data_IF_441637403188
#
_entry.id   IF_441637403188
#
_cell.length_a   1.000
_cell.length_b   1.000
_cell.length_c   1.000
_cell.angle_alpha   90.00
_cell.angle_beta   90.00
_cell.angle_gamma   90.00
#
_symmetry.space_group_name_H-M   'P 1'
#
loop_
_entity.id
_entity.type
_entity.pdbx_description
1 polymer ?
#
# COMPACT_ATOMS: atom_id res chain seq x y z
N UNK A 1 -43.35 16.01 -3.83
CA UNK A 1 -42.55 14.94 -4.70
C UNK A 1 -41.21 15.50 -4.96
N UNK A 2 -40.93 17.09 -4.39
CA UNK A 2 -39.37 17.69 -5.34
C UNK A 2 -38.16 17.37 -4.23
N UNK A 3 -38.71 16.79 -2.96
CA UNK A 3 -37.49 16.78 -2.10
C UNK A 3 -37.59 15.46 -1.55
N UNK A 4 -38.31 14.22 -2.56
CA UNK A 4 -38.11 13.10 -2.40
C UNK A 4 -36.81 12.98 -3.21
N UNK A 5 -36.50 13.10 -4.15
CA UNK A 5 -35.51 13.03 -5.82
C UNK A 5 -34.34 13.49 -4.88
N UNK A 6 -34.11 14.97 -4.01
CA UNK A 6 -33.47 15.30 -3.27
C UNK A 6 -32.51 14.01 -2.90
N UNK A 7 -33.33 13.58 -1.59
CA UNK A 7 -33.39 12.34 -0.67
C UNK A 7 -32.37 11.47 -1.27
N UNK A 8 -32.74 11.05 -2.31
CA UNK A 8 -32.54 9.58 -3.18
C UNK A 8 -31.30 10.05 -3.58
N UNK A 9 -31.02 11.27 -4.58
CA UNK A 9 -29.38 11.75 -4.52
C UNK A 9 -28.96 11.86 -3.74
N UNK A 10 -28.64 11.86 -2.44
CA UNK A 10 -27.86 12.22 -1.25
C UNK A 10 -27.47 10.71 -1.44
N UNK A 11 -28.67 9.83 -0.58
CA UNK A 11 -28.51 8.28 -0.37
C UNK A 11 -27.32 7.75 -1.50
N UNK A 12 -27.39 8.06 -2.39
CA UNK A 12 -26.68 7.16 -3.58
C UNK A 12 -25.01 7.68 -3.92
N UNK A 13 -25.02 9.07 -3.45
CA UNK A 13 -23.70 9.75 -3.16
C UNK A 13 -22.95 8.78 -1.99
N UNK A 14 -23.48 8.57 -0.71
CA UNK A 14 -23.07 7.92 0.47
C UNK A 14 -22.30 6.79 0.35
N UNK A 15 -22.90 5.49 -0.25
CA UNK A 15 -22.84 4.44 -1.15
C UNK A 15 -21.32 3.80 -2.07
N UNK A 16 -20.85 5.15 -2.71
CA UNK A 16 -19.86 5.11 -3.33
C UNK A 16 -18.51 4.48 -3.37
N UNK A 17 -18.44 5.17 -1.30
CA UNK A 17 -16.82 5.21 -1.18
C UNK A 17 -16.42 3.74 -0.57
N UNK A 18 -16.97 2.82 -0.92
CA UNK A 18 -16.34 1.12 -0.38
C UNK A 18 -14.92 1.36 -0.97
N UNK A 19 -13.87 2.40 -0.58
CA UNK A 19 -12.59 1.89 -1.40
C UNK A 19 -11.58 0.51 -0.79
N UNK A 20 -11.79 -0.72 -1.47
CA UNK A 20 -11.17 -1.78 -0.73
C UNK A 20 -9.87 -1.41 -0.15
N UNK A 21 -9.62 -2.12 0.88
CA UNK A 21 -7.82 -1.67 1.32
C UNK A 21 -6.98 -2.87 0.33
N UNK A 22 -5.93 -2.11 -0.14
CA UNK A 22 -4.67 -2.53 -1.05
C UNK A 22 -3.61 -3.08 -0.03
N UNK A 23 -3.19 -4.52 -0.21
CA UNK A 23 -2.01 -4.75 0.74
C UNK A 23 -0.66 -4.85 -0.19
N UNK A 24 0.53 -4.33 0.64
CA UNK A 24 1.63 -4.07 -0.43
C UNK A 24 2.97 -5.11 0.71
N UNK A 25 3.28 -5.60 0.20
CA UNK A 25 4.50 -7.02 0.93
C UNK A 25 5.88 -6.79 0.31
N UNK A 26 6.77 -6.12 0.65
CA UNK A 26 8.38 -5.16 0.84
C UNK A 26 9.22 -6.54 1.06
N UNK A 27 9.77 -6.97 0.60
CA UNK A 27 10.86 -8.34 0.40
C UNK A 27 12.35 -7.56 0.71
N UNK A 28 13.44 -7.35 1.39
CA UNK A 28 14.71 -7.26 1.24
C UNK A 28 15.02 -8.60 1.21
N UNK A 29 16.15 -8.69 -0.20
CA UNK A 29 16.95 -10.21 0.24
C UNK A 29 18.22 -9.78 -0.41
N UNK A 30 19.52 -10.35 0.27
CA UNK A 30 20.76 -10.00 -0.49
C UNK A 30 20.96 -11.32 -1.01
N UNK A 31 22.13 -10.40 -1.69
CA UNK A 31 22.80 -10.93 -3.07
C UNK A 31 23.06 -12.53 -3.08
N UNK A 32 22.96 -12.88 -1.58
CA UNK A 32 22.83 -14.65 -1.95
C UNK A 32 21.71 -15.52 -1.86
N UNK A 33 21.17 -14.65 -2.03
CA UNK A 33 19.14 -15.04 -1.84
C UNK A 33 18.34 -15.22 -0.45
N UNK A 34 19.53 -14.72 0.50
CA UNK A 34 18.66 -14.91 1.98
C UNK A 34 17.85 -13.45 2.23
N UNK A 35 16.60 -13.96 2.69
CA UNK A 35 16.03 -12.92 3.34
C UNK A 35 16.33 -12.11 4.35
N UNK A 36 16.37 -10.84 4.20
CA UNK A 36 16.63 -9.92 5.37
C UNK A 36 15.44 -9.86 6.21
N UNK A 37 14.30 -9.09 5.37
CA UNK A 37 13.32 -8.79 6.05
C UNK A 37 12.09 -8.68 5.23
N UNK A 38 10.81 -9.15 5.64
CA UNK A 38 9.62 -9.15 5.51
C UNK A 38 8.34 -8.28 5.93
N UNK A 39 7.71 -6.88 5.06
CA UNK A 39 7.13 -6.26 5.84
C UNK A 39 5.56 -6.26 4.79
N UNK A 40 4.52 -5.71 5.55
CA UNK A 40 3.50 -5.82 4.46
C UNK A 40 2.23 -4.60 5.61
N UNK A 41 1.86 -4.17 5.20
CA UNK A 41 1.27 -2.72 5.01
C UNK A 41 0.08 -2.89 4.04
N UNK A 42 -1.50 -2.33 4.60
CA UNK A 42 -2.86 -2.85 4.15
C UNK A 42 -3.59 -1.06 4.61
N UNK A 43 -3.86 -0.30 3.43
CA UNK A 43 -4.48 0.70 3.69
C UNK A 43 -5.13 1.06 2.27
N UNK A 44 -6.38 1.92 2.46
CA UNK A 44 -7.31 2.46 1.86
C UNK A 44 -6.62 3.57 1.17
N UNK A 45 -5.52 4.40 1.43
CA UNK A 45 -4.97 5.32 0.94
C UNK A 45 -3.24 5.29 0.46
N UNK A 46 -3.42 5.17 -0.78
CA UNK A 46 -2.28 4.82 -2.17
C UNK A 46 -0.99 5.30 -1.60
N UNK A 47 -1.39 6.86 -0.95
CA UNK A 47 0.05 7.71 -1.21
C UNK A 47 0.17 7.13 0.59
N UNK A 48 -0.06 6.72 1.24
CA UNK A 48 0.57 5.80 2.46
C UNK A 48 1.18 4.63 2.23
N UNK A 49 0.78 3.68 1.27
CA UNK A 49 1.24 2.48 0.70
C UNK A 49 2.47 2.67 0.29
N UNK A 50 2.71 3.99 -0.68
CA UNK A 50 3.34 4.38 -1.20
C UNK A 50 4.69 4.89 -0.38
N UNK A 51 4.41 6.10 0.64
CA UNK A 51 5.64 6.30 1.37
C UNK A 51 5.81 4.91 2.50
N UNK A 52 4.72 3.76 2.91
CA UNK A 52 5.54 2.80 2.93
C UNK A 52 7.00 2.20 2.24
N UNK A 53 6.20 1.94 1.07
CA UNK A 53 7.38 1.14 -0.18
C UNK A 53 8.62 2.43 0.15
N UNK A 54 8.29 3.65 0.19
CA UNK A 54 10.03 4.63 -0.01
C UNK A 54 10.72 4.33 1.10
N UNK A 55 10.38 4.22 2.04
CA UNK A 55 10.58 4.31 3.58
C UNK A 55 11.12 2.55 3.91
N UNK A 56 10.64 1.80 3.47
CA UNK A 56 11.32 0.67 3.10
C UNK A 56 12.30 0.46 2.33
N UNK A 57 12.57 1.36 1.15
CA UNK A 57 13.61 1.33 0.36
C UNK A 57 14.42 2.20 0.31
N UNK A 58 14.30 3.28 1.01
CA UNK A 58 15.31 3.74 1.76
C UNK A 58 16.31 3.29 2.95
N UNK A 59 15.76 2.80 3.93
CA UNK A 59 16.24 2.05 4.75
C UNK A 59 17.04 1.37 4.47
N UNK A 60 17.21 0.30 3.67
CA UNK A 60 18.13 -0.59 3.29
C UNK A 60 19.13 -0.19 2.12
N UNK A 61 18.95 0.76 1.44
CA UNK A 61 20.00 1.89 0.92
C UNK A 61 21.27 2.04 0.97
N UNK A 62 21.10 2.35 2.29
CA UNK A 62 22.56 2.68 3.04
C UNK A 62 23.15 1.25 3.78
N UNK A 63 22.71 0.09 3.81
CA UNK A 63 23.45 -1.00 4.03
C UNK A 63 24.30 -0.99 2.51
N UNK A 64 25.59 -1.08 2.61
CA UNK A 64 26.45 -1.25 1.50
C UNK A 64 27.36 -2.72 1.60
N UNK A 65 27.19 -2.91 3.11
CA UNK A 65 27.73 -4.03 3.20
C UNK A 65 27.35 -5.40 2.41
N UNK A 66 25.99 -5.72 2.37
CA UNK A 66 25.18 -6.42 1.59
C UNK A 66 24.35 -5.88 0.43
N UNK A 67 24.78 -6.35 -0.76
CA UNK A 67 24.31 -5.75 -1.82
C UNK A 67 22.56 -6.37 -1.63
N UNK A 68 21.67 -5.54 -0.96
CA UNK A 68 20.43 -5.47 -0.55
C UNK A 68 19.66 -5.62 -1.76
N UNK A 69 19.03 -6.30 -2.78
CA UNK A 69 18.18 -6.52 -3.45
C UNK A 69 16.52 -6.23 -2.69
N UNK A 70 16.00 -5.04 -3.23
CA UNK A 70 14.07 -4.90 -2.20
C UNK A 70 13.46 -5.02 -3.44
N UNK A 71 12.24 -5.72 -3.24
CA UNK A 71 11.45 -5.99 -3.90
C UNK A 71 9.67 -5.89 -3.20
N UNK A 72 8.79 -5.13 -3.58
CA UNK A 72 7.91 -4.46 -3.62
C UNK A 72 6.72 -4.89 -4.04
N UNK A 73 5.31 -5.67 -3.98
CA UNK A 73 4.36 -6.49 -4.52
C UNK A 73 2.96 -6.52 -3.86
N UNK A 74 2.01 -5.42 -4.73
CA UNK A 74 0.83 -5.33 -4.40
C UNK A 74 -0.12 -6.83 -4.67
N UNK A 75 -0.70 -6.90 -3.55
CA UNK A 75 -1.57 -7.84 -3.13
C UNK A 75 -3.02 -7.41 -3.43
N UNK A 76 -4.02 -8.62 -4.01
CA UNK A 76 -5.34 -8.03 -4.31
C UNK A 76 -6.13 -8.86 -3.38
#
# INVERSE_FOLDING_TARGET
MKHLKLILCIITFLFSSCKKEQCVTCIAESSDGKIIETRMACDKNDSYLKGFIDGFKDRHRENKEDEINVQCTYNK
#
